data_IF_293132767022
#
_entry.id   IF_293132767022
#
_cell.length_a   1.000
_cell.length_b   1.000
_cell.length_c   1.000
_cell.angle_alpha   90.00
_cell.angle_beta   90.00
_cell.angle_gamma   90.00
#
_symmetry.space_group_name_H-M   'P 1'
#
loop_
_entity.id
_entity.type
_entity.pdbx_description
1 polymer ?
#
# COMPACT_ATOMS: atom_id res chain seq x y z
N UNK A 1 -7.25 -27.58 -1.49
CA UNK A 1 -6.33 -26.56 -0.22
C UNK A 1 -5.94 -25.83 -0.46
N UNK A 2 -4.68 -25.94 -1.08
CA UNK A 2 -4.21 -24.80 -1.28
C UNK A 2 -4.86 -23.44 -2.18
N UNK A 3 -5.43 -24.00 -2.92
CA UNK A 3 -6.17 -22.74 -3.58
C UNK A 3 -7.07 -22.35 -3.11
N UNK A 4 -8.00 -23.10 -1.92
CA UNK A 4 -8.75 -22.24 -1.04
C UNK A 4 -8.09 -21.07 0.05
N UNK A 5 -6.67 -21.07 0.68
CA UNK A 5 -5.58 -21.02 1.21
C UNK A 5 -5.58 -19.36 0.59
N UNK A 6 -5.45 -19.84 -0.83
CA UNK A 6 -4.95 -18.58 -1.91
C UNK A 6 -6.35 -17.36 -1.65
N UNK A 7 -7.05 -17.89 -1.81
CA UNK A 7 -8.25 -17.09 -2.02
C UNK A 7 -9.32 -16.81 -0.81
N UNK A 8 -8.72 -16.98 0.54
CA UNK A 8 -8.73 -16.78 1.77
C UNK A 8 -7.65 -15.27 1.81
N UNK A 9 -6.49 -15.63 1.54
CA UNK A 9 -5.46 -14.76 1.42
C UNK A 9 -5.92 -13.15 0.66
N UNK A 10 -6.28 -13.45 -0.54
CA UNK A 10 -6.84 -12.64 -1.55
C UNK A 10 -8.29 -11.90 -0.60
N UNK A 11 -8.91 -12.50 -0.18
CA UNK A 11 -10.16 -12.03 0.82
C UNK A 11 -9.66 -10.93 2.01
N UNK A 12 -8.77 -11.25 2.34
CA UNK A 12 -7.83 -10.75 3.65
C UNK A 12 -7.19 -9.26 3.00
N UNK A 13 -6.21 -9.46 1.34
CA UNK A 13 -6.37 -8.17 0.87
C UNK A 13 -7.35 -6.84 0.75
N UNK A 14 -8.92 -7.81 0.29
CA UNK A 14 -10.06 -6.67 0.22
C UNK A 14 -10.10 -6.31 1.32
N UNK A 15 -9.81 -7.03 2.38
CA UNK A 15 -10.11 -6.46 3.85
C UNK A 15 -9.17 -5.31 4.07
N UNK A 16 -8.38 -5.49 3.91
CA UNK A 16 -7.26 -4.68 4.10
C UNK A 16 -7.75 -3.28 2.98
N UNK A 17 -8.12 -3.24 2.54
CA UNK A 17 -8.16 -2.51 0.81
C UNK A 17 -9.62 -1.55 1.05
N UNK A 18 -10.54 -2.17 1.77
CA UNK A 18 -12.12 -1.61 2.19
C UNK A 18 -11.91 -0.74 3.01
N UNK A 19 -11.22 -0.07 4.19
CA UNK A 19 -11.35 0.90 4.78
C UNK A 19 -10.47 2.20 4.60
N UNK A 20 -9.27 1.94 3.65
CA UNK A 20 -8.44 3.01 3.15
C UNK A 20 -9.24 4.15 2.31
N UNK A 21 -10.14 3.82 1.47
CA UNK A 21 -10.99 5.05 1.03
C UNK A 21 -12.16 5.77 1.71
N UNK A 22 -12.15 4.83 2.67
CA UNK A 22 -13.67 6.03 3.55
C UNK A 22 -13.41 7.15 4.04
N UNK A 23 -12.15 7.15 4.86
CA UNK A 23 -12.08 8.62 5.22
C UNK A 23 -12.06 9.77 4.66
N UNK A 24 -11.25 8.94 3.13
CA UNK A 24 -11.27 10.02 2.15
C UNK A 24 -13.02 10.58 1.64
N UNK A 25 -13.49 9.81 1.58
CA UNK A 25 -14.83 9.58 0.76
C UNK A 25 -15.67 10.36 1.69
N UNK A 26 -15.68 9.98 3.14
CA UNK A 26 -16.96 10.46 4.33
C UNK A 26 -16.39 12.03 4.31
N UNK A 27 -15.34 12.08 4.77
CA UNK A 27 -14.72 13.41 5.25
C UNK A 27 -15.53 15.08 4.68
N UNK A 28 -16.06 15.06 3.49
CA UNK A 28 -16.74 15.92 3.38
C UNK A 28 -17.97 16.40 4.34
N UNK A 29 -18.19 15.14 4.69
CA UNK A 29 -19.67 15.56 5.40
C UNK A 29 -19.60 15.40 7.17
N UNK A 30 -18.31 14.49 7.49
CA UNK A 30 -17.97 14.05 8.89
C UNK A 30 -17.29 15.31 9.36
N UNK A 31 -16.80 16.31 8.36
CA UNK A 31 -15.73 17.43 9.05
C UNK A 31 -16.86 18.62 9.59
N UNK A 32 -18.22 18.65 9.10
CA UNK A 32 -19.48 19.33 8.89
C UNK A 32 -20.28 19.26 10.54
N UNK A 33 -19.63 18.16 10.39
CA UNK A 33 -20.41 17.19 11.94
C UNK A 33 -19.68 17.74 12.79
N UNK A 34 -18.25 17.72 12.56
CA UNK A 34 -17.05 17.63 13.76
C UNK A 34 -16.77 19.54 13.92
N UNK A 35 -17.06 19.88 13.24
CA UNK A 35 -16.49 21.20 12.99
C UNK A 35 -15.06 21.44 12.81
N UNK A 36 -14.73 21.19 12.01
CA UNK A 36 -13.06 20.89 11.55
C UNK A 36 -12.70 21.23 10.19
N UNK A 37 -11.74 21.93 9.94
CA UNK A 37 -11.83 22.03 8.80
C UNK A 37 -10.64 21.03 8.05
N UNK A 38 -10.80 21.10 7.09
CA UNK A 38 -10.76 20.26 5.65
C UNK A 38 -9.53 19.45 6.05
N UNK A 39 -8.47 20.43 6.38
CA UNK A 39 -7.07 19.27 6.27
C UNK A 39 -7.14 18.56 8.14
N UNK A 40 -8.16 18.86 9.12
CA UNK A 40 -8.17 17.67 10.28
C UNK A 40 -7.91 15.76 9.48
N UNK A 41 -8.70 15.79 8.36
CA UNK A 41 -8.03 14.61 7.86
C UNK A 41 -7.05 14.39 8.16
N UNK A 42 -6.26 14.78 7.46
CA UNK A 42 -4.33 14.52 7.79
C UNK A 42 -4.03 14.28 9.50
N UNK A 43 -4.59 14.81 10.29
CA UNK A 43 -4.36 14.33 11.74
C UNK A 43 -4.88 13.28 12.01
N UNK A 44 -6.15 12.72 11.22
CA UNK A 44 -6.39 11.10 11.55
C UNK A 44 -5.60 10.41 10.87
N UNK A 45 -5.29 10.70 9.42
CA UNK A 45 -4.27 9.70 8.55
C UNK A 45 -3.05 9.91 9.09
N UNK A 46 -2.05 10.63 9.74
CA UNK A 46 -0.82 10.27 10.00
C UNK A 46 -1.03 9.71 11.95
N UNK A 47 -1.93 9.49 12.54
CA UNK A 47 -2.35 8.83 13.38
C UNK A 47 -2.41 7.24 12.89
N UNK A 48 -3.10 6.71 12.02
CA UNK A 48 -3.18 5.53 11.23
C UNK A 48 -1.68 5.21 10.19
N UNK A 49 -1.38 6.42 9.96
CA UNK A 49 0.15 5.89 9.39
C UNK A 49 1.13 5.69 10.50
N UNK A 50 1.16 6.28 11.43
CA UNK A 50 2.31 6.12 13.07
C UNK A 50 1.98 4.73 13.13
N UNK A 51 1.04 4.54 13.45
CA UNK A 51 0.21 3.35 13.95
C UNK A 51 0.89 2.01 13.30
N UNK A 52 0.30 2.46 11.56
CA UNK A 52 0.91 1.35 10.53
C UNK A 52 2.08 0.82 10.63
N UNK A 53 3.02 2.12 11.09
CA UNK A 53 4.83 2.14 11.11
C UNK A 53 5.31 1.49 11.92
N UNK A 54 4.57 1.56 13.19
CA UNK A 54 4.94 0.94 14.37
C UNK A 54 4.35 -0.76 14.60
N UNK A 55 3.44 -0.92 14.06
CA UNK A 55 2.76 -2.22 13.92
C UNK A 55 3.48 -2.95 12.98
N UNK A 56 4.26 -2.48 11.39
CA UNK A 56 4.84 -3.39 10.42
C UNK A 56 6.33 -3.66 11.29
N UNK A 57 6.95 -2.85 12.07
CA UNK A 57 8.09 -2.87 12.86
C UNK A 57 8.04 -3.66 13.88
N UNK A 58 6.71 -3.90 14.47
CA UNK A 58 6.57 -4.96 15.49
C UNK A 58 6.24 -6.66 14.87
N UNK A 59 6.30 -6.56 13.47
CA UNK A 59 5.40 -7.62 12.84
C UNK A 59 5.89 -8.89 12.99
N UNK A 60 7.57 -8.87 13.05
CA UNK A 60 8.06 -9.81 13.32
C UNK A 60 7.66 -10.43 14.50
N UNK A 61 8.23 -9.93 15.82
CA UNK A 61 7.70 -10.33 17.12
C UNK A 61 6.18 -10.92 17.02
N UNK A 62 5.20 -10.23 16.72
CA UNK A 62 4.15 -10.60 17.06
C UNK A 62 3.68 -11.56 15.78
N UNK A 63 4.07 -12.09 14.19
CA UNK A 63 4.32 -13.44 14.13
C UNK A 63 4.56 -14.53 14.54
N UNK A 64 5.74 -14.26 15.10
CA UNK A 64 6.85 -15.29 15.53
C UNK A 64 5.95 -15.80 16.81
N UNK A 65 4.97 -14.72 17.95
CA UNK A 65 4.58 -15.29 19.00
C UNK A 65 3.20 -15.97 18.55
N UNK A 66 2.60 -15.24 17.62
CA UNK A 66 1.17 -15.51 17.23
C UNK A 66 0.80 -16.20 16.00
N UNK A 67 1.81 -16.88 15.49
CA UNK A 67 1.90 -17.30 13.96
C UNK A 67 1.44 -16.00 12.92
N UNK A 68 1.42 -16.29 11.79
CA UNK A 68 1.17 -15.57 10.62
C UNK A 68 -0.50 -15.53 10.89
N UNK A 69 -1.22 -16.67 10.92
CA UNK A 69 -2.73 -16.41 10.69
C UNK A 69 -3.39 -16.04 11.92
N UNK A 70 -2.88 -16.11 13.18
CA UNK A 70 -3.10 -15.68 14.59
C UNK A 70 -3.35 -14.33 14.41
N UNK A 71 -2.54 -13.54 14.27
CA UNK A 71 -2.06 -11.90 13.57
C UNK A 71 -3.19 -11.70 12.67
N UNK A 72 -3.20 -12.49 11.43
CA UNK A 72 -4.05 -12.08 10.52
C UNK A 72 -5.51 -11.92 10.84
N UNK A 73 -6.26 -12.77 11.92
CA UNK A 73 -7.27 -12.95 12.47
C UNK A 73 -7.13 -11.73 13.17
N UNK A 74 -6.56 -11.69 14.27
CA UNK A 74 -6.89 -10.57 15.61
C UNK A 74 -6.59 -8.76 14.39
N UNK A 75 -5.90 -8.87 13.90
CA UNK A 75 -5.97 -7.75 12.47
C UNK A 75 -7.36 -7.28 12.44
N UNK A 76 -7.68 -8.59 11.46
CA UNK A 76 -8.90 -8.18 11.06
C UNK A 76 -10.48 -7.78 11.85
N UNK A 77 -10.59 -8.41 13.21
CA UNK A 77 -11.14 -8.33 14.01
C UNK A 77 -10.86 -6.97 14.89
N UNK A 78 -9.53 -6.09 14.91
CA UNK A 78 -9.56 -4.68 15.38
C UNK A 78 -9.64 -3.75 15.00
N UNK A 79 -9.18 -4.58 13.16
CA UNK A 79 -10.02 -3.37 11.93
C UNK A 79 -11.15 -3.13 12.26
N UNK A 80 -12.50 -4.36 12.39
CA UNK A 80 -13.61 -3.87 12.41
C UNK A 80 -14.05 -3.58 13.90
N UNK A 81 -13.80 -3.73 14.93
CA UNK A 81 -13.80 -2.90 16.32
C UNK A 81 -13.09 -1.45 15.61
N UNK A 82 -12.67 -1.05 15.55
CA UNK A 82 -12.33 0.29 15.20
C UNK A 82 -12.53 1.38 14.01
N UNK A 83 -13.14 0.74 13.00
CA UNK A 83 -14.03 0.80 11.98
C UNK A 83 -15.47 1.40 12.59
N UNK A 84 -16.10 -0.02 14.21
CA UNK A 84 -17.00 0.58 14.24
C UNK A 84 -16.84 1.47 14.87
N UNK A 85 -15.96 2.06 15.93
CA UNK A 85 -15.23 2.75 16.90
C UNK A 85 -15.78 4.11 16.33
N UNK A 86 -15.10 4.30 14.91
CA UNK A 86 -15.36 5.34 14.19
C UNK A 86 -16.29 5.41 13.90
N UNK A 87 -17.83 5.09 13.42
CA UNK A 87 -18.93 4.77 13.39
C UNK A 87 -19.72 5.16 14.39
N UNK A 88 -19.50 5.21 15.71
CA UNK A 88 -20.21 5.59 17.07
C UNK A 88 -19.71 6.88 17.55
N UNK A 89 -18.32 7.70 16.95
CA UNK A 89 -17.83 8.64 17.10
C UNK A 89 -18.78 10.09 17.41
N UNK A 90 -18.32 11.10 18.55
CA UNK A 90 -19.88 12.22 18.64
C UNK A 90 -18.55 13.32 18.08
N UNK A 91 -17.43 13.18 18.61
CA UNK A 91 -16.34 14.09 18.60
C UNK A 91 -14.97 13.49 17.62
N UNK A 92 -14.06 14.74 17.43
CA UNK A 92 -12.75 14.57 16.44
C UNK A 92 -12.03 13.92 17.21
N UNK A 93 -11.71 14.03 18.59
CA UNK A 93 -10.68 13.34 19.22
C UNK A 93 -11.59 11.84 18.99
N UNK A 94 -12.02 11.27 18.82
CA UNK A 94 -12.59 10.25 19.15
C UNK A 94 -11.95 9.44 18.19
N UNK A 95 -12.01 9.96 16.87
CA UNK A 95 -11.60 9.31 15.28
C UNK A 95 -10.14 9.16 15.45
N UNK A 96 -9.95 10.22 16.15
CA UNK A 96 -7.77 10.09 16.30
C UNK A 96 -7.90 8.97 17.19
N UNK A 97 -9.05 8.67 18.25
CA UNK A 97 -8.16 7.20 19.38
C UNK A 97 -8.48 6.08 18.64
N UNK A 98 -9.48 6.35 17.59
CA UNK A 98 -10.13 5.07 17.11
C UNK A 98 -9.06 4.60 15.89
N UNK A 99 -8.43 5.62 15.34
CA UNK A 99 -7.35 5.76 14.19
C UNK A 99 -5.96 5.21 14.90
N UNK A 100 -5.86 4.82 16.39
CA UNK A 100 -4.50 3.99 16.89
C UNK A 100 -5.07 2.80 16.36
N UNK A 101 -6.07 2.04 16.81
CA UNK A 101 -5.61 0.63 16.40
C UNK A 101 -5.81 -0.04 15.10
N UNK A 102 -6.70 1.13 14.30
CA UNK A 102 -6.76 0.45 13.23
C UNK A 102 -5.47 0.65 12.17
N UNK A 103 -4.99 1.78 12.58
CA UNK A 103 -3.50 1.73 12.42
C UNK A 103 -2.62 0.37 12.70
N UNK A 104 -2.49 -0.01 13.93
CA UNK A 104 -1.86 -0.71 14.53
C UNK A 104 -2.25 -2.35 13.44
N UNK A 105 -3.41 -2.49 13.09
CA UNK A 105 -4.19 -3.88 12.62
C UNK A 105 -3.38 -3.52 11.10
N UNK A 106 -3.56 -2.61 10.90
CA UNK A 106 -3.36 -2.40 8.79
C UNK A 106 -1.78 -3.12 8.99
N UNK A 107 -1.01 -2.62 9.51
CA UNK A 107 0.24 -2.77 9.46
C UNK A 107 0.91 -3.75 9.31
N UNK A 108 0.40 -4.42 10.73
CA UNK A 108 0.72 -5.93 11.18
C UNK A 108 0.08 -7.13 10.32
N UNK A 109 -0.75 -6.90 9.54
CA UNK A 109 -1.82 -8.01 8.72
C UNK A 109 -0.81 -7.73 7.11
N UNK A 110 -0.57 -6.19 7.38
CA UNK A 110 0.24 -5.78 5.46
C UNK A 110 1.19 -6.69 5.60
N UNK A 111 2.16 -6.81 6.60
CA UNK A 111 3.72 -6.93 6.61
C UNK A 111 3.43 -8.57 6.85
N UNK A 112 2.37 -9.01 7.28
CA UNK A 112 2.86 -10.65 7.61
C UNK A 112 1.95 -11.31 6.18
N UNK A 113 1.05 -10.58 5.87
CA UNK A 113 0.34 -11.45 4.55
C UNK A 113 1.82 -11.49 3.08
N UNK A 114 2.10 -10.23 3.24
CA UNK A 114 3.16 -10.19 2.43
C UNK A 114 4.32 -11.22 2.30
N UNK A 115 4.88 -11.59 3.56
CA UNK A 115 5.90 -12.32 3.64
C UNK A 115 5.45 -13.80 3.53
N UNK A 116 3.97 -14.03 3.46
CA UNK A 116 3.87 -14.96 3.79
C UNK A 116 3.60 -16.03 2.53
N UNK A 117 3.19 -14.51 1.62
CA UNK A 117 2.98 -14.79 0.03
C UNK A 117 4.23 -15.07 -0.60
N UNK A 118 5.20 -14.19 0.06
CA UNK A 118 6.75 -14.03 -0.85
C UNK A 118 7.37 -15.73 -0.76
N UNK A 119 7.25 -15.75 0.44
CA UNK A 119 7.46 -17.39 0.94
C UNK A 119 7.16 -18.48 0.17
N UNK A 120 5.80 -18.60 0.21
CA UNK A 120 4.89 -19.56 -0.07
C UNK A 120 4.22 -19.99 -1.89
N UNK A 121 3.88 -18.47 -2.68
CA UNK A 121 3.41 -18.56 -3.89
C UNK A 121 4.48 -17.46 -4.68
N UNK A 122 3.99 -18.03 -5.99
CA UNK A 122 4.80 -17.79 -7.15
C UNK A 122 4.81 -16.02 -7.13
N UNK A 123 5.49 -15.62 -8.34
CA UNK A 123 5.14 -13.82 -8.05
C UNK A 123 4.04 -13.73 -8.76
N UNK A 124 3.19 -13.99 -9.58
CA UNK A 124 1.89 -13.98 -10.29
C UNK A 124 0.53 -13.14 -8.57
N UNK A 125 1.18 -14.51 -7.85
CA UNK A 125 -0.10 -13.98 -6.49
C UNK A 125 -0.07 -13.26 -6.04
N UNK A 126 1.78 -12.92 -5.71
CA UNK A 126 1.88 -11.09 -5.17
C UNK A 126 0.96 -10.23 -5.77
N UNK A 127 1.14 -10.29 -7.30
CA UNK A 127 0.23 -9.31 -8.20
C UNK A 127 -0.77 -9.15 -7.99
N UNK A 128 -1.17 -10.15 -8.35
CA UNK A 128 -3.17 -10.49 -7.79
C UNK A 128 -3.67 -9.87 -6.51
N UNK A 129 -2.60 -10.33 -5.37
CA UNK A 129 -3.20 -9.80 -4.26
C UNK A 129 -3.17 -8.68 -4.13
N UNK A 130 -2.25 -7.77 -4.55
CA UNK A 130 -2.58 -5.95 -4.37
C UNK A 130 -3.75 -5.76 -5.51
N UNK A 131 -4.12 -6.99 -6.42
CA UNK A 131 -5.16 -6.28 -7.56
C UNK A 131 -6.38 -6.19 -6.26
N UNK A 132 -6.63 -7.17 -5.43
CA UNK A 132 -7.54 -7.56 -3.94
C UNK A 132 -8.14 -6.29 -3.92
N UNK A 133 -6.37 -5.83 -3.15
CA UNK A 133 -6.23 -4.78 -2.29
C UNK A 133 -7.46 -3.64 -3.22
N UNK A 134 -6.86 -3.43 -4.33
CA UNK A 134 -7.41 -2.25 -5.08
C UNK A 134 -9.12 -2.65 -5.49
N UNK A 135 -9.41 -3.31 -5.18
CA UNK A 135 -10.35 -4.20 -5.30
C UNK A 135 -11.77 -3.54 -3.87
N UNK A 136 -10.58 -3.86 -3.04
CA UNK A 136 -11.28 -3.00 -1.63
C UNK A 136 -11.40 -1.91 -1.79
N UNK A 137 -10.38 -1.24 -1.76
CA UNK A 137 -10.47 0.50 -2.17
C UNK A 137 -11.58 1.08 -3.03
N UNK A 138 -11.91 0.54 -3.60
CA UNK A 138 -13.22 0.45 -5.16
C UNK A 138 -14.56 0.31 -4.98
N UNK A 139 -14.65 -0.56 -3.31
CA UNK A 139 -16.26 -1.03 -2.84
C UNK A 139 -16.13 0.55 -1.59
N UNK A 140 -15.34 0.31 -1.70
CA UNK A 140 -14.92 1.36 -0.14
C UNK A 140 -15.96 2.69 -0.36
N UNK A 141 -15.73 3.60 -1.67
CA UNK A 141 -16.48 4.80 -2.16
C UNK A 141 -17.75 4.85 -2.13
N UNK A 142 -17.70 3.81 -2.88
CA UNK A 142 -19.43 3.03 -3.41
C UNK A 142 -20.22 2.74 -1.88
N UNK A 143 -19.83 2.19 -1.43
CA UNK A 143 -20.42 2.30 0.36
C UNK A 143 -20.63 3.20 0.61
N UNK A 144 -19.50 3.79 0.86
CA UNK A 144 -19.79 5.36 1.72
C UNK A 144 -20.78 6.40 0.63
N UNK A 145 -20.73 6.33 -0.51
CA UNK A 145 -21.76 6.91 -0.99
C UNK A 145 -23.31 6.52 -0.66
N UNK A 146 -23.56 5.27 -0.83
CA UNK A 146 -25.13 4.36 -0.44
C UNK A 146 -25.63 5.34 0.30
N UNK A 147 -24.16 5.23 1.67
CA UNK A 147 -24.74 5.10 2.98
C UNK A 147 -24.78 6.67 3.57
N UNK A 148 -24.26 7.63 2.72
CA UNK A 148 -24.54 9.23 2.69
C UNK A 148 -26.00 9.39 2.32
N UNK A 149 -26.73 9.07 1.31
CA UNK A 149 -27.57 8.85 0.76
C UNK A 149 -29.01 8.06 1.89
N UNK A 150 -28.79 7.54 2.62
CA UNK A 150 -29.66 7.08 3.60
C UNK A 150 -29.60 6.87 5.15
N UNK A 151 -28.71 7.14 5.32
CA UNK A 151 -28.42 7.38 6.65
C UNK A 151 -27.05 8.10 7.49
N UNK A 152 -26.33 8.97 6.45
CA UNK A 152 -25.22 9.55 6.59
C UNK A 152 -23.75 8.44 6.78
N UNK A 153 -22.49 9.31 7.18
CA UNK A 153 -21.16 8.37 7.11
C UNK A 153 -21.26 7.81 8.49
N UNK A 154 -21.48 7.75 9.32
CA UNK A 154 -22.00 6.56 10.37
C UNK A 154 -22.18 5.09 9.50
N UNK A 155 -23.36 4.91 9.01
CA UNK A 155 -23.65 4.01 8.29
C UNK A 155 -22.67 3.55 7.46
N UNK A 156 -21.94 4.15 6.68
CA UNK A 156 -20.25 3.83 5.41
C UNK A 156 -19.99 2.68 6.35
N UNK A 157 -19.26 3.03 7.64
CA UNK A 157 -18.20 2.66 8.94
C UNK A 157 -18.81 1.40 9.49
N UNK A 158 -20.32 1.25 9.67
CA UNK A 158 -21.21 0.08 10.33
C UNK A 158 -20.43 -0.71 9.18
N UNK A 159 -21.61 -0.44 7.88
CA UNK A 159 -21.47 -1.50 6.99
C UNK A 159 -19.92 -1.95 6.59
N UNK A 160 -18.90 -1.52 6.60
CA UNK A 160 -17.40 -1.96 6.44
C UNK A 160 -17.21 -2.52 7.44
N UNK A 161 -17.26 -2.19 8.96
CA UNK A 161 -17.14 -2.94 10.43
C UNK A 161 -17.95 -4.21 9.97
N UNK A 162 -18.76 -4.26 9.91
CA UNK A 162 -19.90 -5.66 9.40
C UNK A 162 -18.81 -6.29 8.29
N UNK A 163 -18.81 -5.73 7.37
CA UNK A 163 -17.75 -6.59 6.22
C UNK A 163 -16.83 -7.43 7.16
N UNK A 164 -15.86 -6.62 7.48
CA UNK A 164 -14.78 -7.19 8.30
C UNK A 164 -14.66 -7.98 9.59
N UNK A 165 -16.05 -7.90 10.00
CA UNK A 165 -16.52 -8.85 10.61
C UNK A 165 -16.88 -9.89 10.50
N UNK A 166 -17.40 -10.32 8.99
CA UNK A 166 -17.92 -11.37 8.51
C UNK A 166 -16.88 -11.90 7.87
N UNK A 167 -15.51 -11.44 7.43
CA UNK A 167 -14.21 -11.67 6.46
C UNK A 167 -13.49 -12.54 7.92
N UNK A 168 -13.86 -11.50 9.33
CA UNK A 168 -12.84 -12.43 10.06
C UNK A 168 -13.05 -13.70 11.14
N UNK A 169 -14.65 -13.68 10.28
CA UNK A 169 -15.46 -15.18 10.77
C UNK A 169 -15.48 -16.17 9.61
N UNK A 170 -15.03 -15.53 8.28
CA UNK A 170 -14.50 -16.99 7.52
C UNK A 170 -12.97 -17.18 7.80
N UNK A 171 -12.03 -15.95 8.36
CA UNK A 171 -10.50 -16.62 8.67
C UNK A 171 -10.79 -17.31 10.35
N UNK A 172 -11.57 -17.44 11.02
CA UNK A 172 -11.67 -18.04 11.74
C UNK A 172 -12.07 -19.65 11.48
N UNK A 173 -12.96 -19.89 10.59
CA UNK A 173 -13.82 -20.79 10.16
C UNK A 173 -12.62 -21.40 9.34
N UNK A 174 -11.33 -21.10 8.33
CA UNK A 174 -11.18 -21.73 7.75
C UNK A 174 -9.73 -21.61 8.38
N UNK A 175 -9.33 -21.40 9.61
CA UNK A 175 -7.92 -21.83 10.64
C UNK A 175 -6.88 -22.84 10.07
N UNK A 176 -7.88 -24.10 10.16
CA UNK A 176 -7.12 -25.58 9.63
C UNK A 176 -6.71 -25.52 8.48
N UNK A 177 -6.86 -24.61 7.28
CA UNK A 177 -6.58 -24.58 5.94
C UNK A 177 -5.13 -23.96 6.16
N UNK A 178 -4.44 -23.18 6.83
CA UNK A 178 -3.06 -22.58 7.43
C UNK A 178 -2.35 -23.90 7.57
N UNK A 179 -2.49 -24.87 8.20
CA UNK A 179 -1.50 -25.54 8.66
C UNK A 179 -0.78 -26.36 7.48
N UNK A 180 -1.41 -26.00 6.35
CA UNK A 180 -0.23 -26.77 4.81
C UNK A 180 0.42 -26.14 4.20
N UNK A 181 1.31 -24.73 5.05
CA UNK A 181 2.30 -24.73 4.94
C UNK A 181 2.91 -24.41 6.59
N UNK A 182 2.51 -25.00 7.59
CA UNK A 182 3.21 -25.30 8.57
C UNK A 182 4.63 -25.98 8.70
N UNK A 183 5.53 -24.55 8.84
CA UNK A 183 6.73 -25.02 8.75
C UNK A 183 7.62 -25.09 9.67
N UNK A 184 8.32 -26.62 9.56
CA UNK A 184 9.06 -27.24 10.72
C UNK A 184 10.10 -25.87 11.09
N UNK A 185 10.62 -24.95 10.04
CA UNK A 185 11.54 -24.10 9.92
C UNK A 185 11.07 -22.84 11.04
N UNK A 186 9.87 -22.70 10.81
CA UNK A 186 9.21 -21.63 11.50
C UNK A 186 9.44 -21.98 13.41
N UNK A 187 9.08 -23.58 13.31
CA UNK A 187 9.59 -24.08 14.93
C UNK A 187 10.76 -23.90 15.33
N UNK A 188 11.92 -24.05 14.75
CA UNK A 188 13.28 -24.64 15.00
C UNK A 188 13.60 -22.89 15.27
N UNK A 189 13.32 -22.03 14.68
CA UNK A 189 13.82 -20.57 15.39
C UNK A 189 13.16 -19.80 16.23
N UNK A 190 12.56 -20.01 17.33
CA UNK A 190 11.75 -19.11 18.15
C UNK A 190 13.05 -18.77 19.41
N UNK A 191 14.12 -18.48 18.54
CA UNK A 191 15.20 -17.57 19.90
C UNK A 191 15.98 -16.63 19.05
N UNK A 192 15.88 -16.08 17.74
CA UNK A 192 16.33 -15.13 17.58
C UNK A 192 15.73 -14.33 16.55
N UNK A 193 15.25 -13.03 16.85
CA UNK A 193 14.69 -12.07 16.07
C UNK A 193 15.52 -11.01 15.62
N UNK A 194 15.43 -10.89 13.89
CA UNK A 194 16.46 -10.16 13.55
C UNK A 194 15.88 -8.84 14.18
N UNK A 195 14.97 -7.87 14.24
CA UNK A 195 15.09 -6.56 14.77
C UNK A 195 15.38 -5.65 14.05
N UNK A 196 15.06 -4.48 14.10
CA UNK A 196 15.22 -3.17 13.57
C UNK A 196 17.00 -3.18 13.53
N UNK A 197 17.83 -3.40 14.54
CA UNK A 197 19.22 -3.36 14.00
C UNK A 197 19.79 -4.26 13.56
N UNK A 198 19.41 -5.62 13.53
CA UNK A 198 19.72 -6.71 12.76
C UNK A 198 19.34 -6.25 11.68
N UNK A 199 18.32 -6.21 11.10
CA UNK A 199 18.11 -5.70 9.77
C UNK A 199 18.35 -4.94 8.82
N UNK A 200 18.93 -3.67 9.55
CA UNK A 200 20.03 -2.78 9.15
C UNK A 200 21.18 -2.98 9.22
N UNK A 201 21.96 -4.37 9.87
CA UNK A 201 23.15 -4.71 9.73
C UNK A 201 23.09 -5.67 8.33
N UNK A 202 22.61 -5.99 7.84
CA UNK A 202 21.97 -6.73 6.32
C UNK A 202 22.88 -6.33 5.54
N UNK A 203 23.89 -6.52 4.86
CA UNK A 203 24.45 -5.56 3.66
C UNK A 203 23.34 -6.00 2.37
N UNK A 204 22.80 -4.54 1.85
CA UNK A 204 22.02 -4.57 1.04
C UNK A 204 20.81 -4.33 1.60
N UNK A 205 20.56 -4.60 2.62
CA UNK A 205 19.07 -3.99 3.04
C UNK A 205 18.55 -2.26 3.77
N UNK A 206 19.79 -1.88 3.89
CA UNK A 206 19.17 -0.31 4.11
C UNK A 206 19.09 0.02 2.51
N UNK A 207 19.83 -0.29 1.11
CA UNK A 207 19.67 0.00 0.35
C UNK A 207 17.96 0.01 0.10
N UNK A 208 17.82 -1.45 -0.16
CA UNK A 208 16.63 -1.68 -0.07
C UNK A 208 15.22 -1.03 0.49
N UNK A 209 15.43 -0.35 1.53
CA UNK A 209 14.29 0.57 2.10
C UNK A 209 14.60 1.83 1.64
N UNK A 210 15.42 2.53 1.18
CA UNK A 210 15.71 3.86 0.56
C UNK A 210 15.07 3.75 -0.35
N UNK A 211 14.97 2.79 -1.38
CA UNK A 211 14.48 2.08 -2.52
C UNK A 211 13.10 2.02 -2.63
N UNK A 212 12.90 1.23 -1.72
CA UNK A 212 11.32 1.34 -1.51
C UNK A 212 10.61 2.55 -0.56
N UNK A 213 11.48 3.56 -0.08
CA UNK A 213 10.78 4.66 0.44
C UNK A 213 10.62 5.66 -0.60
N UNK A 214 11.60 5.44 -1.32
CA UNK A 214 11.85 6.55 -3.09
C UNK A 214 10.48 5.97 -3.76
N UNK A 215 10.10 4.90 -4.44
CA UNK A 215 8.83 4.12 -4.95
C UNK A 215 7.94 4.30 -4.41
N UNK A 216 7.47 4.56 -2.88
CA UNK A 216 6.21 4.56 -2.01
C UNK A 216 5.84 6.19 -1.81
N UNK A 217 7.04 7.15 -1.88
CA UNK A 217 7.07 8.44 -2.28
C UNK A 217 6.63 9.16 -3.44
N UNK A 218 7.16 8.38 -4.69
CA UNK A 218 6.76 8.67 -5.72
C UNK A 218 5.11 8.32 -6.07
N UNK A 219 4.75 6.98 -6.20
CA UNK A 219 3.47 6.29 -6.58
C UNK A 219 2.61 7.26 -5.26
N UNK A 220 2.94 7.55 -4.28
CA UNK A 220 1.79 8.45 -3.12
C UNK A 220 1.94 9.82 -3.78
N UNK A 221 2.94 10.43 -4.38
CA UNK A 221 2.96 11.84 -4.44
C UNK A 221 1.90 11.75 -5.68
N UNK A 222 2.41 10.94 -7.11
CA UNK A 222 1.62 10.89 -8.44
C UNK A 222 0.26 10.59 -7.83
N UNK A 223 -0.28 10.00 -7.03
CA UNK A 223 -1.60 9.46 -6.35
C UNK A 223 -2.48 11.16 -6.24
N UNK A 224 -1.72 11.30 -4.93
CA UNK A 224 -2.22 12.76 -4.28
C UNK A 224 -2.25 14.05 -5.69
N UNK A 225 -1.09 14.00 -6.50
CA UNK A 225 -1.06 15.46 -6.98
C UNK A 225 -1.52 15.55 -8.51
N UNK A 226 -2.44 14.21 -9.11
CA UNK A 226 -2.31 14.05 -10.55
C UNK A 226 -3.57 14.93 -10.69
N UNK A 227 -4.43 15.45 -9.94
CA UNK A 227 -5.54 16.40 -10.61
C UNK A 227 -5.41 17.68 -10.56
N UNK A 228 -4.63 18.21 -9.76
CA UNK A 228 -4.09 19.32 -9.48
C UNK A 228 -2.85 19.19 -10.66
N UNK A 229 -2.46 18.48 -10.83
CA UNK A 229 -1.20 18.71 -12.11
C UNK A 229 -2.30 18.92 -13.52
N UNK A 230 -2.88 18.54 -13.62
CA UNK A 230 -4.13 18.10 -14.21
C UNK A 230 -4.83 19.40 -14.49
N UNK A 231 -5.47 20.09 -13.34
CA UNK A 231 -5.63 21.28 -13.37
C UNK A 231 -5.05 22.60 -13.84
N UNK A 232 -3.73 22.43 -13.01
CA UNK A 232 -2.74 23.50 -13.15
C UNK A 232 -1.73 23.77 -14.22
N UNK A 233 -1.62 22.65 -14.99
CA UNK A 233 -0.61 22.63 -15.78
C UNK A 233 -0.90 22.31 -17.26
N UNK A 234 -1.97 21.34 -17.32
CA UNK A 234 -2.65 20.88 -18.69
C UNK A 234 -4.07 21.71 -18.72
N UNK A 235 -4.40 22.54 -18.20
CA UNK A 235 -5.64 23.24 -18.70
C UNK A 235 -7.09 22.68 -18.60
N UNK A 236 -6.94 21.43 -17.55
CA UNK A 236 -8.34 20.75 -16.95
C UNK A 236 -9.12 21.53 -16.51
N UNK A 237 -10.64 21.89 -16.05
CA UNK A 237 -11.48 21.69 -15.59
C UNK A 237 -11.25 21.09 -14.15
N UNK A 238 -11.50 21.82 -13.18
CA UNK A 238 -11.40 21.15 -11.66
C UNK A 238 -11.90 20.00 -12.13
N UNK A 239 -13.20 19.75 -12.41
CA UNK A 239 -14.70 18.65 -12.26
C UNK A 239 -13.43 17.57 -13.67
N UNK A 240 -13.06 18.38 -14.85
CA UNK A 240 -12.40 16.98 -15.42
C UNK A 240 -10.83 16.43 -14.71
N UNK A 241 -10.37 17.36 -14.35
CA UNK A 241 -8.81 16.98 -13.55
C UNK A 241 -9.41 15.88 -12.81
N UNK A 242 -10.33 16.25 -12.02
CA UNK A 242 -10.54 14.95 -10.64
C UNK A 242 -11.26 13.43 -11.34
N UNK A 243 -11.74 13.80 -12.24
CA UNK A 243 -12.77 12.36 -12.66
C UNK A 243 -11.08 11.80 -14.09
N UNK A 244 -10.28 12.61 -14.59
CA UNK A 244 -9.16 12.09 -15.73
C UNK A 244 -8.50 11.69 -14.49
N UNK A 245 -7.76 11.94 -12.72
CA UNK A 245 -7.02 11.86 -12.36
C UNK A 245 -7.29 9.99 -12.04
N UNK A 246 -8.63 9.72 -12.19
CA UNK A 246 -8.61 7.79 -12.16
C UNK A 246 -7.81 7.50 -13.39
N UNK A 247 -7.49 7.66 -14.04
CA UNK A 247 -7.13 6.99 -15.13
C UNK A 247 -5.53 6.47 -14.61
N UNK A 248 -5.00 7.06 -13.77
CA UNK A 248 -4.07 6.53 -12.93
C UNK A 248 -4.39 5.40 -12.15
N UNK A 249 -5.10 5.10 -11.72
CA UNK A 249 -5.42 4.29 -10.77
C UNK A 249 -5.82 2.97 -11.86
N UNK A 250 -6.73 3.47 -12.35
CA UNK A 250 -7.14 2.29 -13.74
C UNK A 250 -5.93 1.37 -13.88
N UNK A 251 -4.52 2.56 -14.37
CA UNK A 251 -3.12 1.99 -14.85
C UNK A 251 -3.19 1.06 -13.85
N UNK A 252 -2.88 1.36 -12.46
CA UNK A 252 -2.38 0.68 -11.84
C UNK A 252 -3.11 -0.84 -11.62
N UNK A 253 -4.12 -0.71 -11.28
CA UNK A 253 -5.19 -1.84 -11.19
C UNK A 253 -5.21 -2.99 -12.34
N UNK A 254 -5.55 -2.54 -13.16
CA UNK A 254 -4.91 -2.94 -14.74
C UNK A 254 -3.67 -3.32 -14.82
N UNK A 255 -2.42 -2.56 -14.59
CA UNK A 255 -1.73 -3.31 -14.45
C UNK A 255 -1.02 -4.55 -13.68
N UNK A 256 -1.40 -4.60 -12.13
CA UNK A 256 -1.20 -5.33 -11.48
C UNK A 256 -1.76 -6.69 -11.84
N UNK A 257 -3.09 -6.70 -12.57
CA UNK A 257 -4.27 -7.68 -12.68
C UNK A 257 -2.71 -8.38 -13.76
N UNK A 258 -2.68 -7.80 -15.05
CA UNK A 258 -1.46 -7.56 -16.51
C UNK A 258 -0.25 -8.23 -15.65
N UNK A 259 0.58 -7.62 -15.20
CA UNK A 259 1.71 -8.47 -14.17
C UNK A 259 1.54 -9.98 -13.63
N UNK A 260 0.72 -10.16 -13.26
CA UNK A 260 0.33 -11.47 -12.71
C UNK A 260 0.54 -12.29 -13.71
N UNK A 261 0.04 -12.21 -15.04
CA UNK A 261 0.22 -13.03 -15.93
C UNK A 261 1.60 -13.14 -16.89
N UNK A 262 2.75 -12.30 -16.71
CA UNK A 262 3.87 -12.74 -16.84
C UNK A 262 4.90 -11.89 -15.96
N UNK A 263 5.03 -12.29 -14.78
CA UNK A 263 5.63 -11.88 -13.50
C UNK A 263 6.04 -13.34 -13.09
N UNK A 264 5.93 -14.10 -13.66
CA UNK A 264 6.44 -15.83 -13.47
C UNK A 264 7.35 -15.90 -14.36
N UNK A 265 7.52 -15.19 -15.57
CA UNK A 265 8.31 -15.92 -16.70
C UNK A 265 9.33 -14.57 -16.67
N UNK A 266 8.95 -13.34 -16.33
CA UNK A 266 9.91 -12.01 -16.21
C UNK A 266 11.01 -12.28 -15.22
N UNK A 267 11.25 -12.44 -13.83
CA UNK A 267 10.86 -12.35 -13.22
C UNK A 267 10.91 -11.30 -12.08
N UNK A 268 11.36 -11.40 -11.11
CA UNK A 268 10.82 -9.86 -9.58
C UNK A 268 11.96 -9.11 -10.55
N UNK A 269 13.11 -9.36 -10.56
CA UNK A 269 14.06 -7.96 -11.24
C UNK A 269 13.46 -7.55 -12.44
N UNK A 270 13.40 -8.45 -13.19
CA UNK A 270 13.04 -7.77 -14.73
C UNK A 270 11.43 -7.12 -14.59
N UNK A 271 11.08 -7.74 -13.84
CA UNK A 271 9.38 -6.88 -13.47
C UNK A 271 9.90 -5.62 -12.81
N UNK A 272 10.87 -5.38 -11.98
CA UNK A 272 10.98 -3.79 -11.56
C UNK A 272 11.47 -3.46 -12.60
N UNK A 273 12.99 -3.60 -13.44
CA UNK A 273 13.33 -3.00 -14.82
C UNK A 273 12.31 -2.49 -15.87
N UNK A 274 11.35 -3.48 -16.26
CA UNK A 274 10.39 -3.12 -16.79
C UNK A 274 9.25 -1.95 -16.56
N UNK A 275 8.99 -2.32 -14.82
CA UNK A 275 8.04 -1.04 -14.46
C UNK A 275 8.50 0.61 -14.47
N UNK A 276 9.70 0.37 -14.05
CA UNK A 276 10.45 1.45 -14.32
C UNK A 276 11.02 2.31 -15.50
N UNK A 277 10.91 1.48 -16.40
CA UNK A 277 10.96 1.90 -18.06
C UNK A 277 9.77 2.23 -18.75
N UNK A 278 8.68 1.68 -17.87
CA UNK A 278 7.31 2.32 -18.40
C UNK A 278 7.35 3.65 -17.43
N UNK A 279 7.69 3.82 -16.25
CA UNK A 279 7.44 5.19 -15.87
C UNK A 279 8.62 5.85 -16.64
N UNK A 280 9.77 5.39 -16.45
CA UNK A 280 10.44 6.83 -17.01
C UNK A 280 9.50 7.23 -18.63
N UNK A 281 9.15 6.77 -19.46
CA UNK A 281 8.50 6.89 -20.81
C UNK A 281 7.34 7.32 -20.06
N UNK A 282 6.50 7.32 -18.99
CA UNK A 282 5.48 7.79 -18.25
C UNK A 282 5.85 9.51 -18.12
N UNK A 283 6.65 9.25 -17.65
CA UNK A 283 7.02 10.48 -16.88
C UNK A 283 7.93 11.81 -18.00
N UNK A 284 8.59 11.45 -19.09
CA UNK A 284 9.02 12.10 -20.70
C UNK A 284 7.61 12.26 -21.20
N UNK A 285 6.65 11.83 -21.83
CA UNK A 285 5.24 12.04 -21.87
C UNK A 285 4.80 13.22 -21.16
N UNK A 286 4.60 13.15 -19.47
CA UNK A 286 4.57 14.16 -18.88
C UNK A 286 5.11 15.06 -19.12
N UNK A 287 6.11 15.10 -19.03
CA UNK A 287 7.10 16.62 -19.65
C UNK A 287 7.29 17.11 -20.52
N UNK A 288 6.40 16.66 -21.46
CA UNK A 288 6.88 16.82 -22.98
C UNK A 288 5.72 18.58 -22.95
N UNK A 289 6.19 19.78 -23.54
CA UNK A 289 5.38 20.83 -23.83
C UNK A 289 4.14 20.50 -24.73
N UNK A 290 2.99 20.68 -24.78
CA UNK A 290 2.51 20.54 -25.87
C UNK A 290 1.52 19.22 -26.14
N UNK A 291 1.80 18.23 -25.19
CA UNK A 291 1.06 17.18 -25.06
C UNK A 291 -0.37 17.27 -24.89
N UNK A 292 -0.75 18.79 -24.45
CA UNK A 292 -2.61 18.41 -24.31
C UNK A 292 -2.84 17.65 -23.38
N UNK A 293 -4.29 17.69 -23.96
CA UNK A 293 -4.68 16.51 -22.55
C UNK A 293 -4.99 14.98 -22.73
N UNK A 294 -4.70 15.01 -24.38
CA UNK A 294 -4.27 13.45 -24.23
C UNK A 294 -3.36 12.95 -24.28
N UNK A 295 -2.29 13.54 -24.23
CA UNK A 295 -0.61 13.54 -23.53
C UNK A 295 -0.62 13.19 -22.25
N UNK A 296 -1.45 14.19 -21.41
CA UNK A 296 -1.70 14.11 -20.03
C UNK A 296 -2.19 12.58 -19.55
N UNK A 297 -3.38 12.30 -20.01
CA UNK A 297 -4.19 11.19 -19.80
C UNK A 297 -3.06 10.14 -20.27
N UNK A 298 -2.54 9.64 -21.62
CA UNK A 298 -1.61 8.74 -21.89
C UNK A 298 -0.36 8.70 -20.94
N UNK A 299 0.07 9.99 -20.23
CA UNK A 299 1.19 9.84 -18.77
C UNK A 299 1.11 9.08 -18.06
N UNK A 300 -0.51 9.57 -17.60
CA UNK A 300 -1.17 8.79 -16.51
C UNK A 300 -1.49 7.56 -16.50
N UNK A 301 -1.98 7.52 -17.41
CA UNK A 301 -2.09 6.00 -17.63
C UNK A 301 -1.10 4.94 -17.83
N UNK A 302 0.24 5.53 -18.23
CA UNK A 302 1.12 4.57 -18.49
C UNK A 302 2.37 4.69 -16.99
N UNK A 303 2.20 6.00 -16.46
CA UNK A 303 2.68 6.06 -15.04
C UNK A 303 1.70 5.18 -13.93
N UNK A 304 0.23 4.46 -14.41
CA UNK A 304 0.15 3.76 -13.41
C UNK A 304 0.43 2.42 -14.09
N UNK A 305 0.58 2.17 -15.45
CA UNK A 305 0.57 0.89 -15.60
C UNK A 305 2.37 0.47 -14.77
N UNK A 306 3.45 1.07 -15.09
CA UNK A 306 4.43 1.21 -14.66
C UNK A 306 4.51 1.53 -13.37
N UNK A 307 3.99 1.69 -12.58
CA UNK A 307 4.34 1.63 -11.04
C UNK A 307 3.48 -0.09 -10.60
N UNK A 308 2.50 -0.43 -11.35
CA UNK A 308 1.98 -1.33 -11.08
C UNK A 308 2.53 -2.85 -10.70
N UNK A 309 3.71 -3.03 -11.30
CA UNK A 309 4.79 -4.52 -11.38
C UNK A 309 5.50 -4.10 -9.89
N UNK A 310 6.17 -2.83 -9.80
CA UNK A 310 7.01 -2.97 -9.09
C UNK A 310 7.26 -3.25 -7.53
N UNK A 311 5.76 -2.16 -6.99
CA UNK A 311 5.39 -2.88 -5.44
C UNK A 311 5.63 -4.29 -5.20
N UNK A 312 5.00 -5.33 -5.85
CA UNK A 312 4.79 -6.36 -5.67
C UNK A 312 6.19 -7.19 -5.98
N UNK A 313 6.91 -6.82 -6.79
CA UNK A 313 8.07 -7.66 -7.14
C UNK A 313 9.55 -7.37 -6.68
N UNK A 314 9.27 -5.76 -5.96
CA UNK A 314 10.61 -5.37 -4.31
C UNK A 314 10.19 -6.51 -3.28
N UNK A 315 8.73 -6.34 -2.88
CA UNK A 315 8.47 -7.42 -1.72
C UNK A 315 8.64 -9.05 -1.82
N UNK A 316 8.20 -9.10 -3.36
CA UNK A 316 8.65 -11.14 -3.85
C UNK A 316 9.76 -11.51 -3.99
N UNK A 317 10.90 -10.39 -3.86
CA UNK A 317 12.30 -10.27 -4.19
C UNK A 317 12.70 -10.69 -2.63
N UNK A 318 12.65 -10.37 -1.78
CA UNK A 318 13.00 -9.95 -0.24
C UNK A 318 13.45 -11.39 0.02
N UNK A 319 12.70 -12.66 0.36
CA UNK A 319 13.55 -14.05 1.12
C UNK A 319 14.15 -14.28 -0.33
N UNK A 320 14.02 -14.06 -1.54
CA UNK A 320 15.40 -14.64 -2.57
C UNK A 320 16.76 -13.63 -2.19
N UNK A 321 16.66 -12.80 -1.72
CA UNK A 321 17.88 -12.01 -1.58
C UNK A 321 18.11 -12.03 -0.14
N UNK A 322 17.76 -12.53 1.06
CA UNK A 322 18.24 -12.27 2.27
C UNK A 322 17.92 -13.55 2.87
N UNK A 323 17.18 -14.65 2.34
CA UNK A 323 17.32 -15.57 3.00
C UNK A 323 15.56 -15.47 3.52
N UNK A 324 14.66 -16.71 4.34
CA UNK A 324 13.78 -17.03 4.24
C UNK A 324 13.78 -16.55 5.83
N UNK A 325 14.66 -16.82 6.45
CA UNK A 325 14.61 -16.62 8.27
C UNK A 325 14.51 -15.11 8.09
N UNK A 326 15.28 -14.36 7.45
CA UNK A 326 15.44 -12.96 7.59
C UNK A 326 14.12 -12.12 7.34
N UNK A 327 13.27 -12.95 5.82
CA UNK A 327 12.17 -12.22 5.21
C UNK A 327 11.42 -11.67 5.79
N UNK A 328 10.48 -12.05 7.34
CA UNK A 328 9.71 -11.21 7.81
C UNK A 328 9.95 -9.93 8.52
N UNK A 329 11.44 -10.12 9.30
CA UNK A 329 12.09 -8.69 9.92
C UNK A 329 12.24 -7.42 8.81
N UNK A 330 12.93 -7.53 7.53
CA UNK A 330 13.30 -6.73 6.67
C UNK A 330 11.87 -6.72 6.08
N UNK A 331 10.93 -7.28 5.51
CA UNK A 331 9.81 -6.84 4.97
C UNK A 331 8.81 -6.06 6.18
N UNK A 332 8.88 -5.59 7.30
CA UNK A 332 8.31 -5.40 8.42
C UNK A 332 8.78 -4.05 7.93
N UNK A 333 10.15 -4.18 7.99
CA UNK A 333 10.94 -3.01 8.17
C UNK A 333 11.01 -2.07 6.23
N UNK A 334 10.64 -2.68 5.68
CA UNK A 334 10.15 -2.47 4.04
C UNK A 334 8.80 -1.47 3.86
N UNK A 335 7.89 -2.40 4.41
CA UNK A 335 6.67 -1.67 4.76
C UNK A 335 6.57 -0.07 5.76
N UNK A 336 7.22 -0.24 7.11
CA UNK A 336 7.64 0.70 7.41
C UNK A 336 8.11 2.11 6.93
N UNK A 337 9.27 1.64 5.91
CA UNK A 337 9.95 2.53 5.06
C UNK A 337 8.84 2.65 3.56
N UNK A 338 8.07 2.14 3.16
CA UNK A 338 7.25 2.67 2.11
C UNK A 338 6.22 3.53 2.85
N UNK A 339 5.39 3.22 4.10
CA UNK A 339 4.36 4.16 4.76
C UNK A 339 5.37 5.37 5.31
N UNK A 340 6.35 5.55 5.36
CA UNK A 340 7.09 6.77 5.59
C UNK A 340 7.43 7.66 4.03
N UNK A 341 7.49 7.17 3.36
CA UNK A 341 7.88 7.31 1.61
C UNK A 341 6.55 8.42 0.93
N UNK A 342 5.45 7.40 1.77
CA UNK A 342 4.19 7.93 0.90
C UNK A 342 3.69 9.15 1.86
N UNK A 343 4.25 9.01 3.13
CA UNK A 343 3.67 10.20 3.62
C UNK A 343 4.41 11.50 3.63
N UNK A 344 5.57 11.41 3.66
CA UNK A 344 6.31 12.55 3.53
C UNK A 344 6.81 13.16 2.43
N UNK A 345 6.40 12.49 1.36
CA UNK A 345 7.01 13.02 -0.16
C UNK A 345 6.39 13.58 -0.76
N UNK A 346 4.71 13.39 -0.40
CA UNK A 346 3.70 13.88 -1.18
C UNK A 346 3.62 15.52 -0.46
N UNK A 347 3.77 15.80 0.58
CA UNK A 347 3.48 17.67 1.27
C UNK A 347 4.85 18.08 0.89
N UNK A 348 5.77 17.27 0.79
CA UNK A 348 7.52 17.79 0.35
C UNK A 348 7.34 18.15 -1.01
N UNK A 349 6.54 17.77 -2.00
CA UNK A 349 6.53 18.03 -3.39
C UNK A 349 5.34 19.19 -3.29
N UNK A 350 4.52 19.34 -2.20
CA UNK A 350 3.76 20.22 -2.29
C UNK A 350 4.25 21.50 -2.08
N UNK A 351 5.13 21.50 -1.03
CA UNK A 351 6.14 22.73 -0.26
C UNK A 351 6.81 23.03 -1.94
N UNK A 352 7.28 22.23 -2.63
CA UNK A 352 8.05 22.47 -3.99
C UNK A 352 7.24 23.54 -4.68
N UNK A 353 5.78 22.65 -5.14
CA UNK A 353 4.73 23.26 -6.04
C UNK A 353 4.18 24.69 -5.81
N UNK A 354 4.24 24.89 -4.45
CA UNK A 354 3.70 26.15 -4.15
C UNK A 354 4.43 27.32 -4.40
N UNK A 355 6.34 26.99 -4.55
CA UNK A 355 6.96 28.25 -4.87
C UNK A 355 7.61 27.85 -6.21
N UNK A 356 7.29 26.84 -7.41
CA UNK A 356 8.06 26.49 -8.30
C UNK A 356 6.74 26.25 -9.36
N UNK A 357 5.63 26.30 -8.76
CA UNK A 357 4.52 25.30 -9.80
C UNK A 357 4.62 23.77 -9.64
N UNK A 358 2.77 23.13 -9.94
CA UNK A 358 2.82 22.09 -10.02
C UNK A 358 3.67 21.73 -11.48
N UNK A 359 4.19 21.75 -12.32
CA UNK A 359 4.92 21.44 -13.48
C UNK A 359 6.16 21.16 -13.41
N UNK A 360 6.70 20.89 -12.04
CA UNK A 360 7.80 20.32 -11.51
C UNK A 360 7.60 19.16 -11.12
N UNK A 361 6.52 18.53 -11.00
CA UNK A 361 6.27 17.33 -10.58
C UNK A 361 6.79 15.81 -11.11
N UNK A 362 6.71 15.73 -13.11
CA UNK A 362 7.36 15.17 -13.60
C UNK A 362 8.84 14.92 -12.72
N UNK A 363 9.62 15.93 -12.89
CA UNK A 363 11.32 15.97 -12.41
C UNK A 363 11.06 15.75 -11.22
N UNK A 364 10.54 16.05 -10.08
CA UNK A 364 10.03 15.10 -9.00
C UNK A 364 10.34 14.01 -8.88
N UNK A 365 9.45 13.11 -9.28
CA UNK A 365 8.86 11.66 -9.57
C UNK A 365 10.10 11.31 -10.12
N UNK A 366 10.47 12.07 -11.37
CA UNK A 366 11.88 11.04 -12.04
C UNK A 366 13.06 10.96 -11.30
N UNK A 367 13.34 11.81 -9.92
CA UNK A 367 14.46 12.13 -9.28
C UNK A 367 13.98 10.60 -8.09
N UNK A 368 12.97 10.42 -7.49
CA UNK A 368 12.45 9.65 -6.88
C UNK A 368 12.83 8.33 -7.29
N UNK A 369 11.99 8.31 -8.79
CA UNK A 369 12.16 6.78 -9.62
C UNK A 369 14.16 6.21 -9.84
N UNK A 370 14.53 7.62 -10.14
CA UNK A 370 16.03 7.41 -9.81
C UNK A 370 16.99 6.87 -8.64
N UNK A 371 16.56 7.52 -7.44
CA UNK A 371 16.75 6.72 -6.21
C UNK A 371 16.41 5.63 -6.25
N UNK A 372 15.27 5.15 -6.60
CA UNK A 372 14.61 3.87 -6.18
C UNK A 372 15.72 3.01 -7.09
N UNK A 373 15.35 2.77 -8.49
CA UNK A 373 16.48 2.26 -9.58
C UNK A 373 17.67 1.98 -9.08
N UNK A 374 18.52 2.83 -8.53
CA UNK A 374 19.97 3.06 -8.09
C UNK A 374 20.05 2.26 -7.02
N UNK A 375 19.26 2.34 -5.56
CA UNK A 375 19.41 1.97 -5.17
C UNK A 375 18.95 0.14 -5.06
N UNK A 376 18.13 -0.16 -6.05
CA UNK A 376 17.40 -1.32 -5.84
C UNK A 376 18.83 -1.88 -6.82
N UNK A 377 18.95 -1.83 -7.49
CA UNK A 377 20.60 -2.16 -8.37
C UNK A 377 21.73 -2.18 -7.81
N UNK A 378 22.03 -1.15 -6.54
CA UNK A 378 23.11 -1.54 -5.31
C UNK A 378 22.41 -2.42 -4.83
N UNK A 379 21.35 -2.92 -4.33
CA UNK A 379 20.88 -3.82 -3.32
C UNK A 379 21.06 -5.11 -3.96
N UNK A 380 20.92 -5.29 -5.14
CA UNK A 380 21.17 -6.39 -6.28
C UNK A 380 22.34 -7.06 -6.70
N UNK A 381 23.29 -5.96 -7.48
CA UNK A 381 24.57 -6.11 -7.05
C UNK A 381 25.28 -6.70 -5.29
N UNK A 382 24.74 -5.63 -4.48
CA UNK A 382 25.19 -6.50 -2.81
C UNK A 382 25.02 -7.85 -2.72
N UNK A 383 23.91 -8.41 -3.09
CA UNK A 383 23.39 -9.38 -2.95
C UNK A 383 23.63 -10.97 -3.52
N UNK A 384 24.37 -10.12 -4.79
CA UNK A 384 25.07 -11.13 -5.96
C UNK A 384 26.61 -11.31 -5.47
N UNK A 385 27.35 -10.25 -4.73
CA UNK A 385 28.74 -10.58 -4.48
C UNK A 385 28.70 -11.40 -2.83
N UNK A 386 27.48 -11.50 -2.25
CA UNK A 386 27.72 -12.56 -1.10
C UNK A 386 27.30 -13.98 -1.11
N UNK A 387 26.46 -14.13 -2.74
CA UNK A 387 26.56 -15.71 -2.55
C UNK A 387 27.63 -16.21 -3.68
#
# INVERSE_FOLDING_TARGET
>A
MYTLLLAVIYLVFISLGLPDSLLGSGWPTMRLVFDQPLSAAGAVSMVITGGTICSSLLSERLTTKFSTRGVTVASVFLSAAALFGFSVSTRFWMLCLWAVPYGLAAGCIDSAINNYVALHYRSRHMSWLHCFWGVGTVISPCVMSWALRHSGWQLGYRTVALMQLAIGVVLVLTLPVWNIHRDKAQSARAGQLLGIRGALKIKGAPTLFVGFFAYCGAEGTSILWASSYLAGERGFSAQRAAASAAVLYVGITVGRFVSGFIADKVGDRGMIRLGTGVIAAALAVLALPGGGELGALLGLGLLGLGNAPVYPAIIRATPANFGAENSQGIIGMQMASAYVGSTLMPPLFGLIANRAGLGWMPLFLALLILLMITMLEATFRTVAKNR
#
